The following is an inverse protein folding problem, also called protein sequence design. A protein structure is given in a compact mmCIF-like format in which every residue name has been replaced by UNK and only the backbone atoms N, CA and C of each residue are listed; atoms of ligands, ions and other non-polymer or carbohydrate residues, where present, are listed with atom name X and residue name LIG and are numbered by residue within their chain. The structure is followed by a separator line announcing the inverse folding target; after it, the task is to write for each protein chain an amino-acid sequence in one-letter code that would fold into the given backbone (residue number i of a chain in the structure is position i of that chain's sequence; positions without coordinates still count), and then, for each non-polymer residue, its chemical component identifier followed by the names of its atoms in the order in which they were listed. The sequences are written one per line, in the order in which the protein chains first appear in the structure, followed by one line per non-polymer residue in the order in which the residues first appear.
data_IF_379024879751
#
_entry.id   IF_379024879751
#
_cell.length_a   1.000
_cell.length_b   1.000
_cell.length_c   1.000
_cell.angle_alpha   90.00
_cell.angle_beta   90.00
_cell.angle_gamma   90.00
#
_symmetry.space_group_name_H-M   'P 1'
#
loop_
_entity.id
_entity.type
_entity.pdbx_description
1 polymer ?
#
# COMPACT_ATOMS: atom_id res chain seq x y z
N UNK A 1 -25.01 26.24 -34.68
CA UNK A 1 -23.76 26.61 -33.73
C UNK A 1 -24.33 26.58 -32.19
N UNK A 2 -25.46 26.33 -31.87
CA UNK A 2 -26.22 26.27 -30.26
C UNK A 2 -25.76 24.83 -29.76
N UNK A 3 -25.68 23.73 -30.66
CA UNK A 3 -25.43 22.33 -29.81
C UNK A 3 -24.07 22.18 -29.81
N UNK A 4 -23.24 22.42 -30.53
CA UNK A 4 -21.59 22.59 -30.24
C UNK A 4 -21.29 23.72 -28.69
N UNK A 5 -22.13 24.89 -28.60
CA UNK A 5 -22.09 25.71 -27.16
C UNK A 5 -22.88 24.44 -26.13
N UNK A 6 -23.33 24.06 -25.97
CA UNK A 6 -24.19 23.50 -25.03
C UNK A 6 -23.74 22.08 -24.30
N UNK A 7 -22.92 21.25 -25.58
CA UNK A 7 -21.97 20.38 -25.36
C UNK A 7 -20.63 20.89 -24.50
N UNK A 8 -20.56 21.60 -25.12
CA UNK A 8 -18.83 22.23 -24.42
C UNK A 8 -19.45 23.02 -22.77
N UNK A 9 -20.15 23.34 -22.90
CA UNK A 9 -20.58 24.17 -21.43
C UNK A 9 -20.73 22.60 -20.23
N UNK A 10 -21.60 21.58 -21.13
CA UNK A 10 -22.01 20.19 -20.10
C UNK A 10 -20.88 19.97 -20.14
N UNK A 11 -19.41 19.54 -20.54
CA UNK A 11 -18.04 18.96 -20.47
C UNK A 11 -17.63 19.68 -19.33
N UNK A 12 -17.26 21.10 -19.07
CA UNK A 12 -16.79 22.06 -18.77
C UNK A 12 -17.60 21.65 -17.26
N UNK A 13 -18.45 21.46 -16.95
CA UNK A 13 -19.29 21.37 -15.34
C UNK A 13 -19.00 19.85 -15.05
N UNK A 14 -18.69 19.06 -15.88
CA UNK A 14 -18.62 17.39 -15.41
C UNK A 14 -16.83 17.51 -14.90
N UNK A 15 -16.33 17.98 -15.45
CA UNK A 15 -14.94 18.29 -15.49
C UNK A 15 -14.62 18.89 -14.38
N UNK A 16 -15.11 19.68 -14.07
CA UNK A 16 -15.47 20.62 -12.35
C UNK A 16 -15.87 19.77 -11.62
N UNK A 17 -16.65 19.17 -11.75
CA UNK A 17 -17.49 18.08 -10.76
C UNK A 17 -16.27 16.86 -10.11
N UNK A 18 -15.64 16.32 -11.32
CA UNK A 18 -14.38 15.11 -11.31
C UNK A 18 -13.44 16.37 -10.34
N UNK A 19 -12.78 17.55 -11.06
CA UNK A 19 -11.92 18.17 -10.05
C UNK A 19 -12.45 18.51 -8.34
N UNK A 20 -13.86 18.88 -8.08
CA UNK A 20 -13.92 19.09 -7.12
C UNK A 20 -13.98 17.63 -6.12
N UNK A 21 -14.97 16.28 -6.84
CA UNK A 21 -14.41 15.39 -6.35
C UNK A 21 -13.04 14.79 -5.69
N UNK A 22 -12.32 14.70 -6.52
CA UNK A 22 -11.26 14.33 -6.39
C UNK A 22 -10.13 15.06 -5.29
N UNK A 23 -10.38 16.36 -5.61
CA UNK A 23 -9.99 17.65 -4.62
C UNK A 23 -10.59 17.36 -3.34
N UNK A 24 -11.72 16.62 -2.79
CA UNK A 24 -11.77 16.65 -1.60
C UNK A 24 -10.81 15.22 -1.56
N UNK A 25 -11.27 14.03 -1.94
CA UNK A 25 -10.85 12.39 -1.78
C UNK A 25 -9.38 12.92 -1.45
N UNK A 26 -8.68 13.64 -1.84
CA UNK A 26 -7.17 13.64 -2.17
C UNK A 26 -6.44 14.12 -1.06
N UNK A 27 -7.68 15.45 -0.08
CA UNK A 27 -7.07 16.26 0.97
C UNK A 27 -8.22 16.02 1.91
N UNK A 28 -9.06 14.88 2.41
CA UNK A 28 -9.35 14.38 3.46
C UNK A 28 -8.96 13.78 4.36
N UNK A 29 -7.57 13.20 3.48
CA UNK A 29 -6.59 12.63 4.34
C UNK A 29 -6.12 13.28 5.85
N UNK A 30 -6.21 14.40 6.16
CA UNK A 30 -6.25 15.33 7.09
C UNK A 30 -6.96 14.78 8.54
N UNK A 31 -8.07 14.94 7.76
CA UNK A 31 -9.09 14.00 9.16
C UNK A 31 -9.54 12.77 9.33
N UNK A 32 -8.56 12.26 8.77
CA UNK A 32 -8.48 10.35 8.14
C UNK A 32 -8.39 10.19 10.15
N UNK A 33 -7.00 10.90 10.43
CA UNK A 33 -6.47 10.50 11.79
C UNK A 33 -7.33 10.72 12.86
N UNK A 34 -8.93 11.41 12.78
CA UNK A 34 -9.77 11.40 13.44
C UNK A 34 -10.94 10.51 13.41
N UNK A 35 -11.17 9.39 11.83
CA UNK A 35 -11.97 9.41 11.32
C UNK A 35 -12.00 7.91 10.55
N UNK A 36 -11.14 7.28 11.02
CA UNK A 36 -10.67 5.85 11.08
C UNK A 36 -11.24 5.05 9.18
N UNK A 37 -12.65 4.85 9.37
CA UNK A 37 -13.10 4.85 8.09
C UNK A 37 -12.88 5.59 6.68
N UNK A 38 -12.47 6.95 6.80
CA UNK A 38 -11.67 7.59 5.99
C UNK A 38 -10.54 6.95 5.27
N UNK A 39 -9.51 6.24 6.15
CA UNK A 39 -8.54 5.74 5.85
C UNK A 39 -8.68 4.61 4.52
N UNK A 40 -9.89 3.97 3.76
CA UNK A 40 -9.18 3.67 2.82
C UNK A 40 -9.48 4.54 1.57
N UNK A 41 -9.84 5.92 1.77
CA UNK A 41 -9.53 7.12 1.09
C UNK A 41 -7.88 7.39 0.78
N UNK A 42 -7.18 7.25 1.90
CA UNK A 42 -6.09 7.77 1.78
C UNK A 42 -5.09 6.40 0.89
N UNK A 43 -5.56 5.27 0.65
CA UNK A 43 -4.78 4.57 0.15
C UNK A 43 -4.79 5.37 -1.50
N UNK A 44 -5.77 5.82 -1.98
CA UNK A 44 -5.94 6.31 -3.59
C UNK A 44 -5.03 7.23 -3.42
N UNK A 45 -4.09 7.34 -2.95
CA UNK A 45 -2.99 9.31 -3.08
C UNK A 45 -2.40 9.15 -4.38
N UNK A 46 -1.81 7.88 -5.05
CA UNK A 46 -0.75 8.39 -6.35
C UNK A 46 -1.92 8.22 -7.56
N UNK A 47 -3.24 7.50 -7.15
CA UNK A 47 -4.50 7.62 -8.25
C UNK A 47 -4.91 8.91 -8.45
N UNK A 48 -4.99 9.96 -7.37
CA UNK A 48 -5.56 11.63 -7.07
C UNK A 48 -4.73 11.92 -7.96
N UNK A 49 -3.43 11.77 -7.76
CA UNK A 49 -2.35 12.35 -8.40
C UNK A 49 -2.01 12.46 -9.57
N UNK A 50 -2.16 11.03 -10.12
CA UNK A 50 -2.00 10.86 -12.03
C UNK A 50 -3.55 11.54 -12.25
N UNK A 51 -4.89 11.23 -11.72
CA UNK A 51 -6.27 12.17 -11.81
C UNK A 51 -5.97 13.71 -12.03
N UNK A 52 -5.04 14.38 -10.93
CA UNK A 52 -5.38 15.73 -11.29
C UNK A 52 -4.18 16.22 -12.31
N UNK A 53 -3.09 15.23 -12.74
CA UNK A 53 -2.09 15.76 -13.97
C UNK A 53 -2.99 15.67 -15.13
N UNK A 54 -3.79 14.28 -15.22
CA UNK A 54 -4.41 14.43 -16.22
C UNK A 54 -5.26 15.66 -16.51
N UNK A 55 -6.45 16.21 -15.22
CA UNK A 55 -7.40 16.60 -15.62
C UNK A 55 -6.02 18.33 -15.70
N UNK A 56 -4.92 18.33 -15.09
CA UNK A 56 -4.45 19.61 -15.53
C UNK A 56 -3.92 19.78 -17.34
N UNK A 57 -3.53 18.97 -17.93
CA UNK A 57 -3.46 18.82 -19.24
C UNK A 57 -4.33 19.18 -19.66
N UNK A 58 -5.84 18.84 -19.61
CA UNK A 58 -6.60 18.69 -20.18
C UNK A 58 -7.26 20.57 -19.98
N UNK A 59 -7.16 20.80 -19.13
CA UNK A 59 -7.38 22.24 -18.86
C UNK A 59 -6.03 23.31 -19.49
N UNK A 60 -5.08 23.05 -19.75
CA UNK A 60 -3.98 23.40 -20.39
C UNK A 60 -4.78 23.50 -21.63
N UNK A 61 -4.90 22.20 -22.01
CA UNK A 61 -5.73 22.40 -24.05
C UNK A 61 -6.95 22.97 -23.76
N UNK A 62 -7.64 23.16 -23.50
CA UNK A 62 -9.12 23.97 -23.02
C UNK A 62 -8.76 25.18 -22.72
N UNK A 63 -7.78 25.82 -22.03
CA UNK A 63 -7.53 27.39 -21.95
C UNK A 63 -8.31 27.58 -20.62
N UNK A 64 -8.19 26.70 -19.79
CA UNK A 64 -9.12 27.37 -18.43
C UNK A 64 -8.73 27.64 -17.52
N UNK A 65 -7.44 28.15 -17.62
CA UNK A 65 -6.34 28.80 -16.45
C UNK A 65 -7.03 28.44 -15.01
N UNK A 66 -8.22 29.21 -14.84
CA UNK A 66 -8.75 29.25 -13.58
C UNK A 66 -8.52 27.53 -12.77
N UNK A 67 -9.25 26.85 -13.23
CA UNK A 67 -9.32 25.29 -13.19
C UNK A 67 -8.01 24.91 -13.20
N UNK A 68 -6.92 25.28 -14.01
CA UNK A 68 -5.66 24.95 -13.74
C UNK A 68 -5.22 25.15 -12.24
N UNK A 69 -4.99 26.39 -12.11
CA UNK A 69 -4.41 26.49 -10.75
C UNK A 69 -4.92 26.24 -9.71
N UNK A 70 -6.00 26.15 -9.53
CA UNK A 70 -6.70 25.03 -8.52
C UNK A 70 -6.26 23.81 -8.71
N UNK A 71 -6.46 22.72 -9.76
CA UNK A 71 -5.87 21.80 -9.37
C UNK A 71 -4.38 21.60 -9.33
N UNK A 72 -3.52 23.07 -9.78
CA UNK A 72 -1.76 22.98 -9.14
C UNK A 72 -1.80 22.90 -7.78
N UNK A 73 -3.22 23.79 -7.14
CA UNK A 73 -2.95 24.27 -5.53
C UNK A 73 -3.49 22.35 -4.96
N UNK A 74 -4.49 21.80 -5.56
CA UNK A 74 -5.25 20.68 -5.09
C UNK A 74 -4.30 19.49 -5.12
N UNK A 75 -3.47 19.18 -5.74
CA UNK A 75 -2.10 18.41 -6.13
C UNK A 75 -0.92 17.99 -5.25
N UNK A 76 -0.65 19.66 -4.24
CA UNK A 76 0.18 19.60 -3.72
C UNK A 76 0.17 18.84 -2.40
N UNK A 77 -0.62 18.46 -1.34
CA UNK A 77 -0.94 17.66 -0.32
C UNK A 77 -0.52 16.32 -0.65
N UNK A 78 -1.50 15.73 -1.78
CA UNK A 78 -1.52 13.99 -2.36
C UNK A 78 0.09 14.26 -2.69
N UNK A 79 1.07 15.32 -3.12
CA UNK A 79 1.90 14.85 -3.91
C UNK A 79 3.08 14.89 -2.92
N UNK A 80 2.77 15.32 -1.55
CA UNK A 80 3.98 15.52 -0.45
C UNK A 80 4.02 13.83 0.31
N UNK A 81 2.75 13.19 0.11
CA UNK A 81 2.66 12.00 1.09
C UNK A 81 3.12 11.09 -0.30
N UNK A 82 2.96 11.66 -1.46
CA UNK A 82 3.74 10.22 -2.83
C UNK A 82 5.22 10.27 -2.97
N UNK A 83 5.64 11.31 -2.95
CA UNK A 83 6.75 11.62 -3.43
C UNK A 83 8.12 10.96 -2.54
N UNK A 84 8.26 10.95 -1.37
CA UNK A 84 9.13 10.53 -0.62
C UNK A 84 8.78 8.99 -1.11
N UNK A 85 7.55 8.17 -1.24
CA UNK A 85 7.84 6.43 -1.51
C UNK A 85 8.47 6.56 -2.59
N UNK A 86 9.38 7.51 -3.42
CA UNK A 86 9.77 7.24 -4.87
C UNK A 86 11.03 8.03 -4.80
N UNK A 87 11.42 9.21 -4.05
CA UNK A 87 12.93 9.66 -3.63
C UNK A 87 13.48 9.67 -2.93
N UNK A 88 13.44 8.40 -2.45
CA UNK A 88 13.89 7.99 -1.04
C UNK A 88 15.58 7.95 -1.26
N UNK A 89 16.49 8.40 -0.89
CA UNK A 89 17.85 7.57 -1.00
C UNK A 89 17.83 6.41 -0.56
N UNK A 90 18.81 5.73 -1.88
CA UNK A 90 19.19 4.11 -1.85
C UNK A 90 20.09 4.69 -0.35
N UNK A 91 20.00 3.61 0.78
CA UNK A 91 20.95 4.08 1.75
C UNK A 91 22.17 3.05 1.14
N UNK A 92 23.24 3.76 0.62
CA UNK A 92 24.46 2.85 0.83
C UNK A 92 25.10 1.64 1.89
N UNK A 93 24.22 1.86 3.10
CA UNK A 93 24.72 1.13 4.18
C UNK A 93 24.50 -0.01 3.73
N UNK A 94 25.54 -0.92 4.40
CA UNK A 94 25.12 -2.47 4.20
C UNK A 94 24.50 -2.65 5.32
N UNK A 95 23.24 -3.79 5.09
CA UNK A 95 22.42 -3.89 6.21
C UNK A 95 22.65 -4.08 7.08
N UNK A 96 22.32 -3.97 8.50
CA UNK A 96 22.69 -5.07 9.49
C UNK A 96 21.93 -5.95 9.91
N UNK A 97 20.42 -5.49 9.49
CA UNK A 97 19.53 -7.56 9.42
C UNK A 97 18.69 -7.15 8.27
N UNK A 98 18.77 -7.83 7.35
CA UNK A 98 17.43 -8.34 6.60
C UNK A 98 16.70 -9.29 6.85
N UNK A 99 15.53 -8.20 6.21
CA UNK A 99 14.04 -8.92 7.08
C UNK A 99 13.08 -9.27 5.59
N UNK A 100 12.65 -10.14 5.20
CA UNK A 100 11.98 -11.08 4.24
C UNK A 100 10.37 -11.20 4.93
N UNK A 101 9.34 -9.94 4.39
CA UNK A 101 7.93 -9.73 5.04
C UNK A 101 6.98 -10.37 3.63
N UNK A 102 6.44 -11.30 3.83
CA UNK A 102 5.42 -11.75 3.05
C UNK A 102 3.63 -12.22 3.35
N UNK A 103 3.30 -11.66 2.54
CA UNK A 103 1.76 -12.41 2.78
C UNK A 103 1.60 -13.56 1.26
N UNK A 104 1.89 -14.66 2.19
CA UNK A 104 1.85 -15.65 0.99
C UNK A 104 0.45 -16.30 0.43
N UNK A 105 -0.52 -15.82 1.02
CA UNK A 105 -1.96 -16.64 0.58
C UNK A 105 -2.01 -17.62 1.37
N UNK A 106 -3.07 -17.88 2.14
CA UNK A 106 -3.57 -19.05 3.37
C UNK A 106 -4.21 -20.62 1.95
N UNK A 107 -4.35 -19.90 0.89
CA UNK A 107 -4.82 -21.21 -0.18
C UNK A 107 -3.89 -21.33 -1.01
N UNK A 108 -2.82 -20.83 -1.17
CA UNK A 108 -1.05 -21.15 -1.71
C UNK A 108 -0.65 -22.26 -1.53
N UNK A 109 -0.85 -23.18 -2.64
CA UNK A 109 -0.16 -24.41 -2.41
C UNK A 109 1.22 -24.79 -2.80
N UNK A 110 1.87 -23.73 -3.45
CA UNK A 110 3.30 -23.41 -4.34
C UNK A 110 4.38 -23.13 -3.05
N UNK A 111 4.18 -24.34 -1.93
CA UNK A 111 5.18 -24.21 -0.69
C UNK A 111 6.84 -24.34 -1.50
N UNK A 112 7.01 -24.62 -2.68
CA UNK A 112 8.52 -24.64 -3.15
C UNK A 112 9.03 -23.16 -3.33
N UNK A 113 8.04 -22.31 -4.07
CA UNK A 113 7.83 -21.47 -4.65
C UNK A 113 8.63 -20.37 -3.07
N UNK A 114 7.66 -20.28 -2.18
CA UNK A 114 8.35 -20.12 -0.98
C UNK A 114 9.52 -20.12 -0.60
N UNK A 115 9.93 -21.23 -0.19
CA UNK A 115 11.40 -21.83 0.12
C UNK A 115 12.25 -21.43 -0.59
N UNK A 116 12.17 -21.60 -2.32
CA UNK A 116 12.93 -21.02 -3.21
C UNK A 116 13.06 -19.06 -2.77
N UNK A 117 12.05 -18.23 -2.55
CA UNK A 117 12.56 -17.27 -2.51
C UNK A 117 13.04 -16.95 -1.15
N UNK A 118 13.18 -17.69 0.08
CA UNK A 118 13.23 -17.17 1.37
C UNK A 118 15.23 -17.94 1.42
N UNK A 119 15.44 -18.71 0.26
CA UNK A 119 16.59 -19.22 0.32
C UNK A 119 17.50 -17.99 -0.45
N UNK A 120 16.75 -17.59 -1.71
CA UNK A 120 17.26 -16.54 -2.83
C UNK A 120 17.97 -15.46 -2.49
N UNK A 121 17.04 -14.68 -1.36
CA UNK A 121 17.00 -13.37 -0.71
C UNK A 121 17.79 -13.59 0.39
N UNK A 122 18.10 -14.68 1.04
CA UNK A 122 19.28 -15.07 2.47
C UNK A 122 19.12 -14.03 3.55
N UNK A 123 17.94 -14.30 3.74
CA UNK A 123 17.51 -13.09 4.79
C UNK A 123 17.69 -13.29 7.06
N UNK A 124 17.89 -12.61 7.50
CA UNK A 124 18.06 -12.59 8.75
C UNK A 124 16.85 -12.87 9.68
N UNK A 125 15.55 -12.61 8.76
CA UNK A 125 14.66 -12.84 9.77
C UNK A 125 13.32 -12.83 8.89
N UNK A 126 12.56 -14.09 8.52
CA UNK A 126 11.00 -14.24 7.46
C UNK A 126 10.12 -14.04 8.75
N UNK A 127 8.98 -13.64 7.92
CA UNK A 127 7.40 -13.07 8.69
C UNK A 127 6.68 -13.48 7.13
N UNK A 128 6.13 -14.41 7.59
CA UNK A 128 4.98 -15.19 6.52
C UNK A 128 3.41 -14.78 7.54
N UNK A 129 2.89 -13.98 6.34
CA UNK A 129 1.71 -13.61 6.84
C UNK A 129 0.39 -14.74 6.38
N UNK A 130 -0.65 -14.73 6.45
CA UNK A 130 -1.65 -15.84 6.19
C UNK A 130 -1.14 -17.35 6.02
N UNK A 131 -0.41 -17.22 7.44
CA UNK A 131 0.20 -19.16 6.56
C UNK A 131 -0.70 -20.00 7.56
N UNK A 132 -0.39 -21.21 7.07
CA UNK A 132 -1.19 -22.08 7.10
C UNK A 132 -0.33 -23.60 8.22
N UNK A 133 -1.06 -24.62 8.92
CA UNK A 133 -0.30 -25.83 9.15
C UNK A 133 0.46 -26.54 7.89
N UNK A 134 -0.48 -26.11 6.25
CA UNK A 134 0.51 -26.91 5.71
C UNK A 134 1.69 -26.42 5.08
N UNK A 135 1.63 -24.41 5.42
CA UNK A 135 2.57 -24.00 5.18
C UNK A 135 4.20 -24.25 6.29
N UNK A 136 3.46 -24.43 6.95
CA UNK A 136 4.55 -24.88 8.23
C UNK A 136 5.33 -25.87 7.74
N UNK A 137 4.51 -27.34 7.36
CA UNK A 137 4.93 -28.80 7.53
C UNK A 137 5.94 -28.65 5.98
N UNK A 138 5.47 -27.47 5.20
CA UNK A 138 6.70 -27.69 4.06
C UNK A 138 7.70 -27.08 4.31
N UNK A 139 8.08 -26.11 5.10
CA UNK A 139 8.93 -25.58 4.86
C UNK A 139 9.96 -25.91 6.01
N UNK A 140 9.67 -27.31 6.84
CA UNK A 140 10.57 -28.01 7.80
C UNK A 140 12.26 -27.80 7.00
N UNK A 141 12.22 -27.81 6.14
CA UNK A 141 13.96 -27.77 5.45
C UNK A 141 14.96 -26.53 5.81
N UNK A 142 13.84 -25.05 5.80
CA UNK A 142 14.23 -24.13 6.54
C UNK A 142 14.52 -24.03 7.76
N UNK A 143 14.39 -25.19 8.93
CA UNK A 143 14.17 -24.57 9.87
C UNK A 143 15.59 -24.97 10.46
N UNK A 144 16.69 -25.78 9.36
CA UNK A 144 18.16 -26.03 9.81
C UNK A 144 18.92 -24.58 9.39
N UNK A 145 18.69 -23.60 8.93
CA UNK A 145 19.19 -22.02 8.90
C UNK A 145 18.86 -21.27 10.07
N UNK A 146 17.25 -21.36 10.53
CA UNK A 146 16.51 -20.58 11.20
C UNK A 146 16.27 -21.26 12.54
N UNK A 147 16.94 -21.17 13.50
CA UNK A 147 16.99 -21.80 14.75
C UNK A 147 15.75 -21.30 15.79
N UNK A 148 15.12 -20.05 15.35
CA UNK A 148 14.26 -18.99 16.21
C UNK A 148 13.42 -19.04 15.30
N UNK A 149 12.06 -19.87 15.89
CA UNK A 149 10.88 -19.70 15.16
C UNK A 149 10.02 -19.80 15.88
N UNK A 150 8.87 -18.72 15.40
CA UNK A 150 7.69 -18.89 16.06
C UNK A 150 6.42 -18.92 15.02
N UNK A 151 4.98 -19.38 15.75
CA UNK A 151 4.00 -19.70 14.79
C UNK A 151 2.81 -19.44 15.10
N UNK A 152 1.83 -18.51 15.13
CA UNK A 152 0.17 -18.32 15.41
C UNK A 152 -0.95 -18.66 14.55
N UNK A 153 -1.74 -19.13 15.21
CA UNK A 153 -3.28 -19.36 14.38
C UNK A 153 -3.27 -19.98 12.81
N UNK A 154 -2.60 -20.96 12.55
CA UNK A 154 -1.95 -21.47 11.51
C UNK A 154 -3.35 -22.50 11.04
N UNK A 155 -4.71 -22.83 11.90
CA UNK A 155 -6.03 -23.19 11.57
C UNK A 155 -6.62 -22.44 10.88
N UNK A 156 -6.95 -20.88 10.78
CA UNK A 156 -7.86 -19.87 10.66
C UNK A 156 -7.50 -19.60 9.61
N UNK A 157 -6.41 -19.88 8.68
CA UNK A 157 -5.77 -18.76 7.80
C UNK A 157 -5.73 -17.22 7.93
N UNK A 158 -5.42 -16.80 8.74
CA UNK A 158 -4.69 -15.47 9.15
C UNK A 158 -3.80 -15.72 10.19
N UNK A 159 -3.53 -16.87 10.42
CA UNK A 159 -1.77 -16.99 10.78
C UNK A 159 -0.78 -16.35 10.41
N UNK A 160 0.62 -16.47 11.22
CA UNK A 160 1.42 -16.35 10.39
C UNK A 160 2.84 -16.94 10.81
N UNK A 161 3.81 -17.36 10.13
CA UNK A 161 5.16 -17.84 11.24
C UNK A 161 5.86 -16.47 11.06
N UNK A 162 6.76 -16.73 11.88
CA UNK A 162 7.97 -16.13 11.95
C UNK A 162 9.65 -17.22 12.46
N UNK A 163 10.58 -17.07 11.31
CA UNK A 163 11.47 -17.55 11.53
C UNK A 163 12.82 -16.93 11.11
N UNK A 164 13.71 -17.05 12.37
CA UNK A 164 14.98 -15.86 12.87
C UNK A 164 16.13 -16.39 13.00
N UNK A 165 17.23 -15.88 12.76
CA UNK A 165 18.15 -16.25 12.93
C UNK A 165 18.86 -15.83 14.52
N UNK A 166 18.60 -15.10 14.87
CA UNK A 166 17.82 -14.23 16.33
C UNK A 166 17.55 -14.66 17.33
N UNK A 167 17.66 -14.35 18.59
CA UNK A 167 16.60 -15.18 19.35
C UNK A 167 15.75 -14.38 19.33
N UNK A 168 14.43 -14.80 20.04
CA UNK A 168 13.21 -14.39 20.24
C UNK A 168 12.61 -14.29 21.33
N UNK A 169 12.16 -12.83 21.95
CA UNK A 169 11.83 -12.71 23.23
C UNK A 169 10.72 -12.00 23.30
N UNK A 170 10.20 -12.14 24.61
CA UNK A 170 8.91 -11.22 24.79
C UNK A 170 7.88 -11.16 24.26
N UNK A 171 7.22 -12.12 23.29
CA UNK A 171 6.13 -12.39 22.41
C UNK A 171 4.81 -11.61 22.85
N UNK A 172 4.43 -10.96 22.57
CA UNK A 172 3.43 -10.07 23.41
C UNK A 172 2.56 -10.15 22.11
N UNK A 173 0.86 -10.62 22.46
CA UNK A 173 -0.09 -10.60 21.30
C UNK A 173 -1.08 -9.66 22.05
N UNK A 174 -1.43 -8.64 21.05
CA UNK A 174 -2.05 -7.10 20.96
C UNK A 174 -3.22 -7.92 19.92
N UNK A 175 -4.46 -8.88 20.74
CA UNK A 175 -6.05 -8.74 20.05
C UNK A 175 -6.85 -7.62 20.10
N UNK A 176 -6.81 -7.01 19.03
CA UNK A 176 -7.69 -5.72 18.62
C UNK A 176 -9.09 -6.37 18.52
N UNK A 177 -9.67 -6.73 19.53
CA UNK A 177 -11.17 -7.05 19.88
C UNK A 177 -12.23 -5.69 19.12
N UNK A 178 -11.66 -5.19 18.47
CA UNK A 178 -12.69 -4.01 17.68
C UNK A 178 -12.95 -4.52 16.43
N UNK A 179 -12.64 -5.51 15.68
CA UNK A 179 -13.90 -6.53 15.03
C UNK A 179 -14.24 -7.30 15.22
N UNK A 180 -15.05 -7.31 16.45
CA UNK A 180 -15.78 -8.24 16.79
C UNK A 180 -17.85 -8.35 16.49
#
# INVERSE_FOLDING_TARGET
MQLKTQNRITIDKILLLILCFVAVCANIGVLAGFIPQLDLIIHFQVQYVVTLAILAVIFICRRKWVLLVGTCICVIAPMMKVLPWYSGDAVDAVPQVRILSSNIKATNINTQAIQNLIEQESTDIVVLLEAMKLHQNSLVAIETRYPYRYSHSLDTGSGFLLYSLFPISNIEQYLNNQFG
#
